data_IF_322661694609
#
_entry.id   IF_322661694609
#
_cell.length_a   1.000
_cell.length_b   1.000
_cell.length_c   1.000
_cell.angle_alpha   90.00
_cell.angle_beta   90.00
_cell.angle_gamma   90.00
#
_symmetry.space_group_name_H-M   'P 1'
#
loop_
_entity.id
_entity.type
_entity.pdbx_description
1 polymer ?
#
# COMPACT_ATOMS: atom_id res chain seq x y z
N UNK A 1 -17.01 -26.20 6.19
CA UNK A 1 -16.02 -26.35 5.55
C UNK A 1 -15.81 -24.84 4.49
N UNK A 2 -14.53 -24.24 4.85
CA UNK A 2 -14.28 -22.88 3.94
C UNK A 2 -13.94 -23.60 2.45
N UNK A 3 -14.59 -22.30 1.45
CA UNK A 3 -14.25 -22.50 0.47
C UNK A 3 -12.85 -22.37 -0.60
N UNK A 4 -12.24 -23.28 -1.14
CA UNK A 4 -10.97 -23.28 -1.80
C UNK A 4 -10.90 -21.99 -2.40
N UNK A 5 -9.43 -21.27 -2.44
CA UNK A 5 -9.10 -20.02 -3.18
C UNK A 5 -9.46 -19.99 -4.66
N UNK A 6 -9.93 -19.71 -5.39
CA UNK A 6 -10.04 -19.35 -6.68
C UNK A 6 -8.89 -18.52 -7.02
N UNK A 7 -7.03 -19.23 -7.28
CA UNK A 7 -6.47 -18.87 -7.98
C UNK A 7 -6.36 -17.08 -8.80
N UNK A 8 -7.15 -17.32 -9.55
CA UNK A 8 -7.75 -16.53 -11.02
C UNK A 8 -8.08 -15.22 -9.73
N UNK A 9 -9.14 -15.48 -9.65
CA UNK A 9 -9.76 -14.05 -8.45
C UNK A 9 -9.08 -13.93 -7.27
N UNK A 10 -8.06 -14.08 -7.15
CA UNK A 10 -7.06 -13.76 -5.79
C UNK A 10 -6.22 -13.03 -6.27
N UNK A 11 -5.40 -13.45 -7.57
CA UNK A 11 -4.52 -13.08 -8.44
C UNK A 11 -5.49 -11.62 -9.03
N UNK A 12 -6.46 -11.38 -9.65
CA UNK A 12 -7.56 -10.04 -9.83
C UNK A 12 -7.29 -9.20 -8.50
N UNK A 13 -7.61 -9.90 -7.50
CA UNK A 13 -7.49 -8.64 -6.31
C UNK A 13 -6.34 -8.49 -5.83
N UNK A 14 -5.20 -8.78 -6.16
CA UNK A 14 -3.81 -8.37 -5.79
C UNK A 14 -3.44 -7.22 -6.97
N UNK A 15 -3.63 -7.42 -8.04
CA UNK A 15 -3.29 -6.90 -8.88
C UNK A 15 -4.25 -5.22 -8.86
N UNK A 16 -5.26 -5.56 -7.89
CA UNK A 16 -5.76 -4.07 -7.85
C UNK A 16 -5.21 -3.05 -6.80
N UNK A 17 -4.86 -4.08 -5.85
CA UNK A 17 -3.93 -3.51 -4.38
C UNK A 17 -2.76 -2.90 -4.99
N UNK A 18 -1.77 -3.50 -6.29
CA UNK A 18 -0.32 -4.03 -6.45
C UNK A 18 0.06 -2.04 -6.45
N UNK A 19 -0.87 -1.45 -8.08
CA UNK A 19 -0.50 -0.08 -8.38
C UNK A 19 -0.58 0.93 -7.44
N UNK A 20 -2.03 0.74 -6.60
CA UNK A 20 -1.81 1.43 -4.99
C UNK A 20 -0.73 1.84 -4.56
N UNK A 21 -0.30 0.27 -3.87
CA UNK A 21 0.99 0.38 -3.42
C UNK A 21 2.31 0.45 -3.48
N UNK A 22 2.25 0.61 -4.81
CA UNK A 22 3.14 1.26 -5.87
C UNK A 22 3.43 2.85 -6.12
N UNK A 23 2.23 3.47 -6.33
CA UNK A 23 1.70 4.40 -6.11
C UNK A 23 2.36 5.40 -4.75
N UNK A 24 2.27 4.57 -3.99
CA UNK A 24 2.35 5.41 -2.70
C UNK A 24 3.62 5.13 -2.23
N UNK A 25 4.30 4.35 -2.63
CA UNK A 25 5.77 4.70 -2.17
C UNK A 25 6.38 5.68 -3.28
N UNK A 26 6.02 6.15 -4.63
CA UNK A 26 6.55 7.14 -5.26
C UNK A 26 5.94 8.25 -4.43
N UNK A 27 4.89 8.54 -4.30
CA UNK A 27 3.82 9.69 -3.22
C UNK A 27 5.04 10.07 -2.25
N UNK A 28 4.89 8.98 -1.28
CA UNK A 28 5.97 9.39 -0.53
C UNK A 28 7.25 9.89 -0.51
N UNK A 29 7.86 8.86 -1.52
CA UNK A 29 9.47 9.29 -1.72
C UNK A 29 9.19 10.58 -2.36
N UNK A 30 8.57 11.04 -3.07
CA UNK A 30 8.63 12.74 -3.77
C UNK A 30 8.70 13.82 -2.38
N UNK A 31 7.02 13.71 -1.79
CA UNK A 31 6.80 14.33 -0.79
C UNK A 31 7.83 14.45 0.01
N UNK A 32 8.45 13.58 0.75
CA UNK A 32 9.56 13.54 1.37
C UNK A 32 10.72 14.55 0.76
N UNK A 33 10.87 14.78 -0.48
CA UNK A 33 11.69 15.27 -0.99
C UNK A 33 11.28 17.05 -1.50
N UNK A 34 10.63 17.36 -1.29
CA UNK A 34 9.48 18.07 -1.90
C UNK A 34 9.02 19.21 -0.39
N UNK A 35 8.54 18.42 0.59
CA UNK A 35 7.99 18.88 1.48
C UNK A 35 8.78 20.45 1.80
N UNK A 36 7.82 21.87 2.41
CA UNK A 36 8.72 22.93 2.20
C UNK A 36 8.50 23.00 3.58
N UNK A 37 9.69 23.67 4.86
CA UNK A 37 9.29 24.07 5.92
C UNK A 37 10.11 23.22 6.69
N UNK A 38 9.74 23.32 8.25
CA UNK A 38 10.43 22.77 9.44
C UNK A 38 9.61 21.38 9.65
N UNK A 39 8.15 21.46 9.19
CA UNK A 39 7.44 19.74 9.03
C UNK A 39 7.89 19.22 8.29
N UNK A 40 7.79 19.91 7.22
CA UNK A 40 8.56 19.08 5.94
C UNK A 40 9.92 18.02 6.32
N UNK A 41 10.59 19.06 6.96
CA UNK A 41 12.27 18.22 7.73
C UNK A 41 11.98 17.36 8.46
N UNK A 42 11.05 17.29 9.46
CA UNK A 42 10.81 16.72 10.66
C UNK A 42 10.08 15.20 9.88
N UNK A 43 9.63 15.48 8.95
CA UNK A 43 8.97 14.23 8.41
C UNK A 43 9.60 13.60 7.01
N UNK A 44 10.34 14.29 6.56
CA UNK A 44 11.26 13.82 5.20
C UNK A 44 11.94 12.31 5.66
N UNK A 45 12.14 12.30 6.86
CA UNK A 45 12.75 10.55 7.53
C UNK A 45 11.81 9.69 7.40
N UNK A 46 10.66 9.95 8.37
CA UNK A 46 9.92 8.87 8.51
C UNK A 46 9.14 8.79 7.45
N UNK A 47 8.43 9.92 5.82
CA UNK A 47 8.14 9.34 4.90
C UNK A 47 9.33 8.43 4.17
N UNK A 48 10.18 8.38 4.22
CA UNK A 48 11.22 7.57 3.36
C UNK A 48 11.39 6.45 3.52
N UNK A 49 11.24 6.25 4.65
CA UNK A 49 11.13 4.92 5.42
C UNK A 49 9.81 4.25 5.26
N UNK A 50 8.70 4.84 5.18
CA UNK A 50 7.23 4.25 4.74
C UNK A 50 7.64 4.09 3.00
N UNK A 51 8.03 4.74 2.70
CA UNK A 51 8.14 4.67 0.47
C UNK A 51 9.16 3.57 0.56
N UNK A 52 9.93 3.38 1.44
CA UNK A 52 11.28 1.96 1.52
C UNK A 52 10.46 0.73 1.36
N UNK A 53 9.70 0.73 2.38
CA UNK A 53 8.91 -0.14 3.25
C UNK A 53 7.43 -0.44 2.57
N UNK A 54 7.00 0.43 1.47
CA UNK A 54 6.23 -0.20 0.47
C UNK A 54 6.45 -0.56 -0.94
N UNK A 55 7.66 -0.30 -0.94
CA UNK A 55 8.68 -0.89 -2.18
C UNK A 55 8.56 -1.88 -1.94
N UNK A 56 9.13 -2.36 -0.78
CA UNK A 56 8.76 -4.00 -0.60
C UNK A 56 8.00 -4.81 -0.49
N UNK A 57 6.99 -3.93 -0.41
CA UNK A 57 5.74 -4.71 -0.66
C UNK A 57 5.16 -4.64 -1.94
N UNK A 58 5.69 -3.80 -3.10
CA UNK A 58 5.63 -4.38 -4.46
C UNK A 58 6.34 -5.36 -4.77
N UNK A 59 7.25 -5.51 -4.33
CA UNK A 59 8.08 -6.97 -4.21
C UNK A 59 6.96 -7.75 -4.12
N UNK A 60 6.90 -8.52 -2.66
CA UNK A 60 5.99 -9.08 -2.03
C UNK A 60 4.48 -9.21 -2.91
N UNK A 61 4.10 -8.40 -3.28
CA UNK A 61 2.48 -8.69 -4.24
C UNK A 61 2.89 -9.09 -5.11
N UNK A 62 4.14 -8.52 -6.16
CA UNK A 62 3.91 -9.21 -7.54
C UNK A 62 4.65 -10.62 -7.20
N UNK A 63 5.44 -11.14 -6.66
CA UNK A 63 5.81 -12.67 -6.27
C UNK A 63 4.54 -13.07 -5.82
N UNK A 64 3.64 -12.53 -5.12
CA UNK A 64 2.21 -13.39 -4.90
C UNK A 64 1.72 -13.77 -6.16
N UNK A 65 0.96 -12.60 -7.16
CA UNK A 65 0.28 -12.74 -7.90
C UNK A 65 0.85 -13.69 -8.88
N UNK A 66 2.51 -13.94 -8.93
CA UNK A 66 2.94 -14.58 -10.16
C UNK A 66 3.19 -16.07 -9.44
N UNK A 67 2.76 -15.89 -7.74
CA UNK A 67 3.14 -17.49 -7.30
C UNK A 67 1.56 -18.15 -7.72
N UNK A 68 0.32 -17.50 -7.88
CA UNK A 68 -1.35 -17.84 -7.69
C UNK A 68 -1.14 -18.09 -9.11
N UNK A 69 0.17 -17.83 -9.98
CA UNK A 69 -0.48 -18.00 -11.99
C UNK A 69 -1.00 -16.67 -12.57
N UNK A 70 -1.07 -15.42 -11.95
CA UNK A 70 -1.34 -14.18 -12.36
C UNK A 70 -0.15 -13.66 -13.23
N UNK A 71 -0.23 -12.77 -13.57
CA UNK A 71 1.38 -11.54 -14.20
C UNK A 71 0.74 -10.33 -13.68
N UNK A 72 1.65 -9.64 -13.02
CA UNK A 72 2.05 -8.67 -12.05
C UNK A 72 1.78 -7.44 -13.47
N UNK A 73 0.58 -6.78 -12.80
CA UNK A 73 0.52 -5.35 -13.46
C UNK A 73 1.18 -4.10 -12.97
N UNK A 74 1.67 -3.17 -13.08
CA UNK A 74 1.89 -1.89 -12.81
C UNK A 74 1.14 -0.61 -13.10
N UNK A 75 0.21 -0.49 -13.84
CA UNK A 75 -0.82 0.74 -14.20
C UNK A 75 -0.70 1.59 -13.22
N UNK A 76 0.55 2.48 -13.07
CA UNK A 76 0.37 3.80 -12.22
C UNK A 76 0.03 5.08 -12.51
N UNK A 77 -1.07 5.57 -11.47
CA UNK A 77 -1.15 7.15 -12.41
C UNK A 77 0.22 7.77 -11.38
N UNK A 78 -0.30 9.13 -12.08
CA UNK A 78 0.95 10.16 -12.11
C UNK A 78 0.04 10.65 -10.30
N UNK A 79 0.85 10.59 -9.22
CA UNK A 79 1.45 11.17 -7.72
C UNK A 79 0.48 12.64 -7.59
N UNK A 80 -0.93 13.46 -7.37
CA UNK A 80 -1.30 14.54 -7.38
C UNK A 80 0.08 15.20 -6.16
N UNK A 81 0.89 16.04 -6.30
CA UNK A 81 1.63 16.45 -5.24
C UNK A 81 0.94 18.14 -4.92
N UNK A 82 0.33 18.10 -4.31
CA UNK A 82 -0.04 19.75 -3.70
C UNK A 82 1.56 20.53 -2.87
N UNK A 83 1.34 21.86 -3.30
CA UNK A 83 2.47 22.26 -2.45
C UNK A 83 2.48 23.27 -1.04
N UNK A 84 1.65 22.36 -0.26
CA UNK A 84 1.78 23.06 1.28
C UNK A 84 1.90 21.43 1.20
N UNK A 85 2.94 21.56 3.10
CA UNK A 85 2.96 20.80 3.90
C UNK A 85 1.62 19.61 3.97
N UNK A 86 0.56 20.36 4.48
CA UNK A 86 -0.69 19.88 4.56
C UNK A 86 -1.47 19.65 3.84
N UNK A 87 -1.81 19.97 2.53
CA UNK A 87 -2.36 19.51 1.75
C UNK A 87 -1.90 18.27 1.07
N UNK A 88 -0.29 17.95 0.95
CA UNK A 88 0.36 17.01 0.68
C UNK A 88 0.26 15.74 1.58
N UNK A 89 0.16 16.05 3.23
CA UNK A 89 0.11 14.83 4.01
C UNK A 89 -1.60 14.44 3.78
N UNK A 90 -2.26 15.39 3.31
CA UNK A 90 -4.15 15.26 3.42
C UNK A 90 -4.13 14.40 2.31
N UNK A 91 -3.19 14.68 1.01
CA UNK A 91 -3.46 13.81 -0.12
C UNK A 91 -2.97 12.60 0.39
N UNK A 92 -1.87 12.15 0.32
CA UNK A 92 -1.04 10.98 1.51
C UNK A 92 -1.93 10.67 2.13
N UNK A 93 -2.84 10.84 2.73
CA UNK A 93 -3.92 10.37 3.80
C UNK A 93 -4.92 9.72 2.96
N UNK A 94 -5.07 10.57 2.26
CA UNK A 94 -6.74 9.92 1.65
C UNK A 94 -6.16 9.00 0.51
N UNK A 95 -4.86 9.06 -0.38
CA UNK A 95 -4.56 8.05 -1.38
C UNK A 95 -4.01 7.03 -0.35
N UNK A 96 -3.69 6.39 1.12
CA UNK A 96 -3.29 5.63 1.52
C UNK A 96 -4.32 4.86 2.31
N UNK A 97 -5.68 5.41 1.97
CA UNK A 97 -6.89 4.81 2.86
C UNK A 97 -7.60 3.80 1.64
N UNK A 98 -7.33 4.53 0.71
CA UNK A 98 -7.75 3.76 -0.60
C UNK A 98 -6.70 2.98 -0.65
N UNK A 99 -5.39 2.63 -0.93
CA UNK A 99 -4.67 1.22 -0.74
C UNK A 99 -4.99 0.47 0.20
N UNK A 100 -5.11 1.00 1.46
CA UNK A 100 -5.70 -0.01 3.13
C UNK A 100 -6.96 -0.75 2.74
N UNK A 101 -8.11 0.06 1.60
CA UNK A 101 -9.15 -0.73 1.50
C UNK A 101 -9.01 -1.54 0.40
N UNK A 102 -8.15 -1.69 -0.73
CA UNK A 102 -8.13 -2.20 -1.53
C UNK A 102 -6.80 -4.00 -0.94
N UNK A 103 -6.17 -3.51 -0.19
CA UNK A 103 -5.52 -4.39 0.77
C UNK A 103 -6.41 -5.22 1.53
N UNK A 104 -7.17 -4.62 2.20
CA UNK A 104 -8.45 -5.52 3.06
C UNK A 104 -9.14 -6.36 1.92
N UNK A 105 -9.88 -5.52 1.03
CA UNK A 105 -10.47 -6.50 -0.05
C UNK A 105 -9.59 -7.23 -0.77
N UNK A 106 -8.74 -7.79 -0.71
CA UNK A 106 -7.84 -8.67 -1.18
C UNK A 106 -7.50 -9.97 -0.38
N UNK A 107 -7.84 -9.52 0.72
CA UNK A 107 -7.60 -10.81 1.84
C UNK A 107 -9.30 -11.98 1.72
N UNK A 108 -8.23 -13.24 1.16
CA UNK A 108 -9.33 -14.00 1.23
C UNK A 108 -9.90 -14.46 2.26
N UNK A 109 -11.41 -14.84 2.30
CA UNK A 109 -12.25 -14.71 3.42
C UNK A 109 -12.24 -16.24 3.16
N UNK A 110 -12.65 -16.69 4.47
CA UNK A 110 -12.84 -18.03 4.85
C UNK A 110 -12.16 -19.05 4.59
N UNK A 111 -10.52 -18.77 3.62
CA UNK A 111 -9.79 -19.35 2.51
C UNK A 111 -9.21 -20.77 3.89
N UNK A 112 -9.62 -21.98 3.60
CA UNK A 112 -9.36 -23.31 4.01
C UNK A 112 -8.13 -23.90 3.54
N UNK A 113 -7.34 -23.76 2.79
CA UNK A 113 -6.14 -24.27 1.92
C UNK A 113 -4.90 -23.24 2.23
N UNK A 114 -4.06 -23.44 1.81
CA UNK A 114 -2.71 -23.05 2.10
C UNK A 114 -2.46 -22.22 1.31
N UNK A 115 -2.95 -21.57 0.47
CA UNK A 115 -2.31 -20.34 -0.97
C UNK A 115 -3.22 -19.58 -0.54
N UNK A 116 -4.32 -19.38 0.06
CA UNK A 116 -5.22 -18.84 1.14
C UNK A 116 -4.50 -18.18 2.03
N UNK A 117 -4.09 -18.99 2.83
CA UNK A 117 -3.67 -18.73 4.58
C UNK A 117 -2.94 -17.61 4.01
N UNK A 118 -1.67 -18.19 3.35
CA UNK A 118 -0.19 -17.85 3.26
C UNK A 118 -0.52 -16.06 2.17
N UNK A 119 -1.52 -15.88 2.04
CA UNK A 119 -1.57 -14.12 1.16
C UNK A 119 -2.35 -13.68 2.07
N UNK A 120 -3.24 -14.10 3.12
CA UNK A 120 -3.91 -13.43 4.15
C UNK A 120 -3.21 -13.23 5.01
N UNK A 121 -1.99 -14.14 5.47
CA UNK A 121 -1.16 -13.41 6.30
C UNK A 121 -0.07 -12.49 6.06
N UNK A 122 0.36 -12.72 4.53
CA UNK A 122 0.76 -11.16 3.79
C UNK A 122 0.51 -9.55 3.81
N UNK A 123 -0.99 -10.28 3.20
CA UNK A 123 -1.91 -8.82 3.61
C UNK A 123 -2.10 -8.19 4.90
N UNK A 124 -2.31 -9.14 5.83
CA UNK A 124 -2.55 -8.66 7.11
C UNK A 124 -1.29 -8.30 7.67
N UNK A 125 0.12 -8.35 7.35
CA UNK A 125 1.22 -7.52 7.91
C UNK A 125 1.05 -6.85 6.86
N UNK A 126 0.49 -6.59 5.39
CA UNK A 126 0.62 -5.20 4.64
C UNK A 126 -0.70 -3.69 5.51
N UNK A 127 -1.74 -4.65 5.65
CA UNK A 127 -2.83 -3.89 6.44
C UNK A 127 -2.26 -3.09 7.47
N UNK A 128 -1.64 -4.06 8.54
CA UNK A 128 -1.20 -3.37 9.55
C UNK A 128 -0.17 -2.53 9.26
N UNK A 129 0.57 -2.24 9.09
CA UNK A 129 2.11 -1.35 8.64
C UNK A 129 1.10 -0.43 8.10
N UNK A 130 -0.01 -0.13 6.84
CA UNK A 130 -0.08 0.86 6.18
C UNK A 130 -1.14 1.53 6.86
N UNK A 131 -1.84 1.31 8.01
CA UNK A 131 -2.59 1.44 9.19
C UNK A 131 -1.88 2.23 10.54
N UNK A 132 -0.51 2.07 10.49
CA UNK A 132 0.57 2.81 11.17
C UNK A 132 0.77 4.11 10.25
N UNK A 133 1.18 3.85 9.00
CA UNK A 133 1.53 4.92 8.18
C UNK A 133 0.34 6.01 8.11
N UNK A 134 -1.01 5.41 8.29
CA UNK A 134 -1.63 6.76 8.10
C UNK A 134 -2.03 7.25 9.72
N UNK A 135 -1.88 6.56 10.63
CA UNK A 135 -2.15 7.19 12.08
C UNK A 135 -0.64 8.20 12.73
N UNK A 136 0.32 8.16 11.66
CA UNK A 136 1.59 8.88 12.23
C UNK A 136 0.88 9.98 10.76
N UNK A 137 0.76 10.10 9.98
CA UNK A 137 0.08 11.04 8.62
C UNK A 137 -1.21 12.14 9.40
N UNK A 138 -1.80 10.92 10.35
CA UNK A 138 -3.24 11.92 11.43
C UNK A 138 -2.23 12.71 12.06
N UNK A 139 -1.76 12.02 13.17
CA UNK A 139 -1.26 12.88 13.77
C UNK A 139 -0.33 13.40 13.96
N UNK A 140 0.55 13.63 12.48
CA UNK A 140 1.22 15.04 11.80
C UNK A 140 0.06 16.39 11.63
N UNK A 141 -1.16 15.58 11.36
CA UNK A 141 -2.38 17.15 11.00
C UNK A 141 -2.79 17.60 12.30
N UNK A 142 -2.38 17.17 13.46
CA UNK A 142 -3.04 18.11 14.43
C UNK A 142 -2.13 18.74 15.28
#
# INVERSE_FOLDING_TARGET
>A
MGETTDPGSLAAALNRALPLVARDAVALSVVAGTLPGPQGIALAEPLREMATANLRDVERLAARVASVGGTPSLAIDEPALPKTWSASVKRLLADGQKTLQELVDAIPADADDPEGEATEHLLEHMVNRKRAELELLERALR
#
